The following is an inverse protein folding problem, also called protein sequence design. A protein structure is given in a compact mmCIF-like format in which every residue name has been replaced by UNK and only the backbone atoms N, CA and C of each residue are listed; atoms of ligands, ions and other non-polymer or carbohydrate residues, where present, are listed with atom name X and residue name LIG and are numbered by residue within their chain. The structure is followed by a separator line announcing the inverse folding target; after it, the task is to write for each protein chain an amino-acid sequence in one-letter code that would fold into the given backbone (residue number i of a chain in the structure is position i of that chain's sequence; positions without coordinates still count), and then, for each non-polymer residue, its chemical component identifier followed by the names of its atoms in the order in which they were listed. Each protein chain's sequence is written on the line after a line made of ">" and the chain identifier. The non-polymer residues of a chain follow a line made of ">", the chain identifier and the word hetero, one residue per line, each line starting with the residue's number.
data_IF_304255059167
#
_entry.id   IF_304255059167
#
_cell.length_a   1.000
_cell.length_b   1.000
_cell.length_c   1.000
_cell.angle_alpha   90.00
_cell.angle_beta   90.00
_cell.angle_gamma   90.00
#
_symmetry.space_group_name_H-M   'P 1'
#
loop_
_entity.id
_entity.type
_entity.pdbx_description
1 polymer ?
#
# COMPACT_ATOMS: atom_id res chain seq x y z
N UNK A 1 1.19 -30.85 12.65
CA UNK A 1 1.52 -29.50 11.71
C UNK A 1 2.43 -30.04 10.67
N UNK A 2 2.06 -30.34 9.30
CA UNK A 2 3.18 -31.52 8.43
C UNK A 2 4.28 -30.48 8.27
N UNK A 3 5.70 -31.16 7.25
CA UNK A 3 6.35 -30.70 6.51
C UNK A 3 5.87 -29.61 6.03
N UNK A 4 5.21 -30.43 4.71
CA UNK A 4 5.27 -29.70 3.62
C UNK A 4 4.00 -28.42 3.98
N UNK A 5 3.28 -28.46 5.12
CA UNK A 5 2.53 -27.42 5.50
C UNK A 5 3.51 -26.06 6.02
N UNK A 6 4.43 -26.47 6.47
CA UNK A 6 5.78 -25.12 7.11
C UNK A 6 6.29 -24.66 5.75
N UNK A 7 6.76 -25.05 4.67
CA UNK A 7 7.39 -24.70 3.74
C UNK A 7 6.21 -23.86 2.91
N UNK A 8 5.38 -24.29 2.94
CA UNK A 8 3.83 -23.24 1.98
C UNK A 8 3.60 -22.13 3.09
N UNK A 9 3.77 -22.31 4.14
CA UNK A 9 3.97 -21.16 5.34
C UNK A 9 5.05 -20.11 5.09
N UNK A 10 6.20 -20.99 4.57
CA UNK A 10 7.09 -19.97 4.66
C UNK A 10 7.29 -19.40 3.20
N UNK A 11 6.41 -19.69 2.21
CA UNK A 11 6.49 -19.38 0.26
C UNK A 11 5.15 -18.45 0.72
N UNK A 12 4.45 -18.89 1.51
CA UNK A 12 2.87 -17.36 1.10
C UNK A 12 3.67 -16.65 2.14
N UNK A 13 4.41 -16.16 2.68
CA UNK A 13 4.71 -15.12 3.71
C UNK A 13 6.14 -14.29 2.86
N UNK A 14 6.24 -14.81 1.31
CA UNK A 14 7.19 -13.59 0.71
C UNK A 14 6.35 -13.15 0.07
N UNK A 15 6.14 -11.94 -0.19
CA UNK A 15 5.51 -11.26 -1.74
C UNK A 15 3.77 -11.28 -1.31
N UNK A 16 3.69 -9.89 -2.43
CA UNK A 16 2.00 -9.60 -2.67
C UNK A 16 1.60 -10.03 -3.56
N UNK A 17 1.43 -11.50 -3.63
CA UNK A 17 1.20 -12.30 -4.82
C UNK A 17 -0.30 -13.04 -4.07
N UNK A 18 -1.39 -12.55 -4.57
CA UNK A 18 -2.46 -13.16 -3.79
C UNK A 18 -2.43 -14.64 -4.43
N UNK A 19 -3.02 -15.92 -3.95
CA UNK A 19 -3.32 -17.18 -3.72
C UNK A 19 -4.69 -17.59 -4.15
N UNK A 20 -4.56 -18.89 -5.21
CA UNK A 20 -6.21 -19.52 -5.06
C UNK A 20 -5.95 -20.57 -3.99
N UNK A 21 -6.89 -20.94 -2.98
CA UNK A 21 -7.49 -21.82 -2.23
C UNK A 21 -8.17 -22.73 -3.18
N UNK A 22 -7.15 -24.19 -3.61
CA UNK A 22 -8.34 -25.61 -3.90
C UNK A 22 -8.61 -25.91 -2.18
N UNK A 23 -9.59 -25.69 -2.32
CA UNK A 23 -10.28 -26.10 -1.20
C UNK A 23 -11.14 -27.54 -1.56
N UNK A 24 -11.16 -28.13 -1.93
CA UNK A 24 -11.66 -29.71 -2.80
C UNK A 24 -11.49 -30.69 -1.98
N UNK A 25 -12.42 -31.52 -1.77
CA UNK A 25 -12.71 -32.79 -0.86
C UNK A 25 -12.48 -34.04 -2.11
N UNK A 26 -13.37 -33.79 -3.07
CA UNK A 26 -13.46 -34.66 -3.57
C UNK A 26 -11.39 -35.45 -4.99
N UNK A 27 -11.19 -35.86 -4.86
CA UNK A 27 -9.50 -36.13 -5.27
C UNK A 27 -9.65 -36.19 -6.99
N UNK A 28 -10.54 -36.46 -7.66
CA UNK A 28 -10.62 -36.45 -8.61
C UNK A 28 -10.73 -35.01 -9.17
N UNK A 29 -11.97 -34.04 -9.01
CA UNK A 29 -12.53 -33.10 -9.04
C UNK A 29 -11.52 -31.92 -8.76
N UNK A 30 -10.38 -32.25 -7.65
CA UNK A 30 -9.44 -31.35 -7.48
C UNK A 30 -8.41 -31.47 -8.24
N UNK A 31 -8.20 -32.73 -8.96
CA UNK A 31 -7.33 -32.96 -10.03
C UNK A 31 -7.21 -31.73 -10.91
N UNK A 32 -8.80 -31.49 -11.60
CA UNK A 32 -8.90 -31.07 -12.83
C UNK A 32 -8.74 -29.33 -12.16
N UNK A 33 -9.48 -29.37 -11.41
CA UNK A 33 -9.44 -27.71 -10.41
C UNK A 33 -8.01 -26.93 -10.20
N UNK A 34 -6.74 -28.10 -9.89
CA UNK A 34 -5.48 -27.54 -9.83
C UNK A 34 -5.07 -27.40 -11.17
N UNK A 35 -5.33 -28.20 -12.16
CA UNK A 35 -4.53 -27.77 -13.40
C UNK A 35 -5.28 -26.43 -13.87
N UNK A 36 -6.99 -26.29 -13.83
CA UNK A 36 -7.68 -24.87 -14.46
C UNK A 36 -6.53 -23.69 -13.81
N UNK A 37 -6.78 -23.59 -12.32
CA UNK A 37 -6.21 -22.82 -11.25
C UNK A 37 -4.59 -22.50 -11.83
N UNK A 38 -3.82 -23.36 -11.98
CA UNK A 38 -2.49 -23.48 -12.67
C UNK A 38 -2.23 -22.81 -13.98
N UNK A 39 -3.11 -22.52 -14.45
CA UNK A 39 -3.03 -21.74 -15.52
C UNK A 39 -2.73 -20.47 -15.51
N UNK A 40 -3.57 -19.72 -14.25
CA UNK A 40 -3.34 -18.36 -13.57
C UNK A 40 -1.82 -18.04 -13.61
N UNK A 41 -1.76 -16.73 -13.00
CA UNK A 41 -0.49 -16.03 -12.86
C UNK A 41 -0.38 -16.19 -10.71
N UNK A 42 -1.43 -16.71 -10.48
CA UNK A 42 -1.39 -16.89 -9.26
C UNK A 42 -1.03 -17.96 -8.62
N UNK A 43 -0.39 -18.52 -6.89
CA UNK A 43 0.17 -19.62 -6.56
C UNK A 43 -1.11 -20.18 -6.56
N UNK A 44 -1.11 -21.76 -6.58
CA UNK A 44 -1.93 -22.28 -6.14
C UNK A 44 -1.68 -23.09 -4.70
N UNK A 45 -2.91 -22.65 -3.52
CA UNK A 45 -2.26 -23.82 -3.00
C UNK A 45 -3.54 -24.38 -2.54
N UNK A 46 -3.46 -25.88 -1.95
CA UNK A 46 -4.33 -26.89 -1.57
C UNK A 46 -4.50 -26.87 -0.43
N UNK A 47 -5.68 -26.84 0.49
CA UNK A 47 -6.07 -27.18 1.85
C UNK A 47 -7.38 -28.35 2.15
N UNK A 48 -7.29 -29.45 2.92
CA UNK A 48 -8.32 -30.12 2.92
C UNK A 48 -8.64 -30.25 4.53
N UNK A 49 -7.59 -30.14 5.85
CA UNK A 49 -8.53 -29.65 6.97
C UNK A 49 -9.16 -28.45 6.93
N UNK A 50 -10.42 -28.73 7.42
CA UNK A 50 -11.25 -27.60 7.41
C UNK A 50 -10.78 -26.42 8.59
N UNK A 51 -9.30 -26.85 9.08
CA UNK A 51 -9.19 -25.56 10.08
C UNK A 51 -7.80 -25.16 9.08
N UNK A 52 -7.11 -25.52 8.40
CA UNK A 52 -5.94 -24.98 7.32
C UNK A 52 -7.23 -24.07 6.68
N UNK A 53 -8.24 -25.03 5.72
CA UNK A 53 -9.09 -24.29 4.74
C UNK A 53 -9.61 -22.73 5.21
N UNK A 54 -10.16 -22.65 6.76
CA UNK A 54 -10.67 -21.59 7.72
C UNK A 54 -9.35 -20.39 7.56
N UNK A 55 -8.24 -21.18 8.06
CA UNK A 55 -6.80 -20.39 8.39
C UNK A 55 -6.38 -19.45 7.01
N UNK A 56 -6.25 -20.12 5.95
CA UNK A 56 -6.22 -19.83 4.80
C UNK A 56 -7.08 -18.77 3.32
N UNK A 57 -8.21 -19.47 3.78
CA UNK A 57 -9.65 -18.66 3.31
C UNK A 57 -9.41 -17.12 2.85
N UNK A 58 -8.82 -16.59 4.61
CA UNK A 58 -8.87 -15.37 5.03
C UNK A 58 -7.86 -14.42 3.97
N UNK A 59 -6.77 -15.35 2.97
CA UNK A 59 -6.01 -14.25 2.79
C UNK A 59 -5.98 -14.63 0.89
N UNK A 60 -6.51 -15.63 0.85
CA UNK A 60 -6.87 -15.82 -0.61
C UNK A 60 -7.45 -15.03 -1.30
N UNK A 61 -7.38 -15.09 -2.59
CA UNK A 61 -8.01 -13.93 -3.62
C UNK A 61 -9.38 -14.58 -4.37
N UNK A 62 -8.83 -15.83 -4.39
CA UNK A 62 -10.31 -16.71 -5.05
C UNK A 62 -10.12 -18.57 -4.24
N UNK A 63 -11.44 -18.77 -3.93
CA UNK A 63 -11.33 -19.98 -2.98
C UNK A 63 -12.09 -21.04 -4.25
N UNK A 64 -11.57 -22.95 -4.62
CA UNK A 64 -12.53 -23.54 -5.48
C UNK A 64 -12.94 -24.17 -4.34
N UNK A 65 -14.41 -24.64 -4.27
CA UNK A 65 -15.26 -25.33 -2.97
C UNK A 65 -16.12 -26.49 -3.76
N UNK A 66 -16.21 -27.09 -3.29
CA UNK A 66 -17.14 -28.34 -3.66
C UNK A 66 -18.16 -28.44 -2.68
N UNK A 67 -18.99 -29.61 -2.57
CA UNK A 67 -20.36 -29.78 -1.77
C UNK A 67 -19.68 -30.35 -0.52
N UNK A 68 -18.66 -30.99 -0.45
CA UNK A 68 -17.86 -31.30 0.70
C UNK A 68 -17.50 -30.40 1.85
N UNK A 69 -16.87 -29.13 0.91
CA UNK A 69 -16.24 -28.34 1.81
C UNK A 69 -17.17 -27.05 1.85
N UNK A 70 -18.34 -26.80 1.39
CA UNK A 70 -19.10 -25.76 1.26
C UNK A 70 -19.34 -25.61 2.82
N UNK A 71 -19.70 -26.26 3.52
CA UNK A 71 -20.55 -26.30 4.62
C UNK A 71 -19.33 -25.61 5.90
N UNK A 72 -17.68 -26.19 5.69
CA UNK A 72 -16.67 -25.39 6.52
C UNK A 72 -16.78 -23.80 6.13
N UNK A 73 -16.75 -23.48 4.62
CA UNK A 73 -16.89 -22.19 4.38
C UNK A 73 -17.88 -21.54 4.79
N UNK A 74 -19.14 -21.62 4.55
CA UNK A 74 -20.60 -21.63 5.28
C UNK A 74 -20.73 -21.25 6.85
N UNK A 75 -19.75 -21.45 7.54
CA UNK A 75 -19.88 -21.24 9.13
C UNK A 75 -18.51 -19.76 9.04
N UNK A 76 -17.79 -19.44 8.32
CA UNK A 76 -17.59 -18.65 8.34
C UNK A 76 -17.90 -17.28 8.41
N UNK A 77 -17.76 -16.47 9.75
CA UNK A 77 -18.32 -15.37 10.21
C UNK A 77 -17.70 -14.14 8.98
N UNK A 78 -18.15 -13.73 7.78
CA UNK A 78 -17.62 -12.69 7.12
C UNK A 78 -17.33 -11.42 7.31
N UNK A 79 -17.94 -10.93 8.63
CA UNK A 79 -18.60 -9.76 9.33
C UNK A 79 -17.33 -9.23 10.02
N UNK A 80 -16.39 -10.57 10.54
CA UNK A 80 -15.06 -10.06 11.05
C UNK A 80 -14.12 -10.31 9.91
N UNK A 81 -13.95 -10.37 9.16
CA UNK A 81 -13.37 -10.62 8.08
C UNK A 81 -13.37 -9.06 6.81
N UNK A 82 -14.27 -8.67 7.21
CA UNK A 82 -14.40 -7.55 6.74
C UNK A 82 -14.20 -6.00 7.28
N UNK A 83 -14.44 -6.23 8.89
CA UNK A 83 -14.44 -5.07 9.79
C UNK A 83 -12.64 -5.34 10.37
N UNK A 84 -11.56 -6.21 9.60
CA UNK A 84 -10.58 -6.34 9.72
C UNK A 84 -9.93 -5.33 8.62
N UNK A 85 -10.41 -4.82 7.39
CA UNK A 85 -9.83 -4.21 6.54
C UNK A 85 -9.25 -5.13 5.67
N UNK A 86 -9.37 -6.56 5.78
CA UNK A 86 -9.16 -7.68 4.61
C UNK A 86 -10.04 -8.03 3.45
N UNK A 87 -9.31 -8.34 2.70
CA UNK A 87 -9.73 -8.68 1.50
C UNK A 87 -11.04 -10.05 1.58
N UNK A 88 -11.88 -10.07 0.46
CA UNK A 88 -13.24 -11.16 0.79
C UNK A 88 -13.09 -11.76 -0.40
N UNK A 89 -12.64 -12.65 0.00
CA UNK A 89 -12.04 -14.24 -1.35
C UNK A 89 -13.41 -14.60 -2.02
N UNK A 90 -12.99 -14.48 -3.31
CA UNK A 90 -14.06 -14.76 -4.31
C UNK A 90 -14.15 -16.08 -4.16
N UNK A 91 -15.78 -16.75 -3.85
CA UNK A 91 -15.49 -18.18 -3.87
C UNK A 91 -16.17 -19.01 -5.08
N UNK A 92 -16.09 -19.55 -5.51
CA UNK A 92 -16.57 -20.92 -6.98
C UNK A 92 -16.84 -21.94 -6.57
N UNK A 93 -17.81 -22.81 -6.53
CA UNK A 93 -18.64 -24.11 -6.48
C UNK A 93 -17.70 -24.89 -7.53
N UNK A 94 -17.18 -26.09 -7.65
CA UNK A 94 -16.68 -27.35 -8.53
C UNK A 94 -18.42 -28.49 -8.18
N UNK A 95 -18.49 -29.06 -9.48
CA UNK A 95 -19.25 -30.34 -9.23
C UNK A 95 -18.66 -31.07 -10.31
N UNK A 96 -18.48 -32.78 -10.09
CA UNK A 96 -18.08 -33.26 -10.84
C UNK A 96 -18.91 -33.60 -12.29
N UNK A 97 -18.58 -33.53 -13.19
CA UNK A 97 -19.41 -33.85 -14.25
C UNK A 97 -20.02 -35.75 -14.40
N UNK A 98 -21.13 -36.23 -14.61
CA UNK A 98 -21.85 -35.24 -15.69
C UNK A 98 -22.99 -34.11 -14.39
N UNK A 99 -22.59 -33.72 -13.21
CA UNK A 99 -23.18 -33.09 -12.47
C UNK A 99 -24.16 -34.07 -11.84
N UNK A 100 -25.58 -33.79 -10.95
CA UNK A 100 -25.68 -31.90 -11.54
C UNK A 100 -25.02 -30.81 -9.88
N UNK A 101 -25.03 -30.01 -10.27
CA UNK A 101 -24.67 -28.79 -9.44
C UNK A 101 -25.32 -28.70 -7.92
N UNK A 102 -25.06 -29.05 -6.80
CA UNK A 102 -25.62 -28.92 -5.53
C UNK A 102 -25.57 -27.43 -5.24
N UNK A 103 -26.70 -26.90 -5.69
CA UNK A 103 -27.20 -25.36 -6.01
C UNK A 103 -27.55 -24.88 -4.19
N UNK A 104 -27.77 -25.21 -3.44
CA UNK A 104 -27.73 -25.19 -1.73
C UNK A 104 -26.66 -25.29 -1.65
N UNK A 105 -25.85 -25.92 -1.49
CA UNK A 105 -24.62 -26.17 -1.14
C UNK A 105 -23.40 -24.97 -1.52
N UNK A 106 -23.72 -24.32 -2.57
CA UNK A 106 -23.26 -22.90 -3.58
C UNK A 106 -23.68 -21.86 -2.96
N UNK A 107 -24.88 -21.67 -2.66
CA UNK A 107 -25.89 -20.89 -1.77
C UNK A 107 -25.25 -20.47 -0.78
N UNK A 108 -24.70 -21.36 0.62
CA UNK A 108 -24.65 -21.77 1.25
C UNK A 108 -23.10 -21.29 1.73
N UNK A 109 -21.84 -21.23 0.44
CA UNK A 109 -20.78 -21.07 0.71
C UNK A 109 -20.76 -19.59 0.08
N UNK A 110 -22.16 -19.40 -0.48
CA UNK A 110 -21.72 -17.88 -1.14
C UNK A 110 -21.05 -18.09 -2.17
N UNK A 111 -21.27 -18.78 -2.93
CA UNK A 111 -20.20 -19.06 -4.46
C UNK A 111 -21.17 -18.10 -5.61
N UNK A 112 -20.21 -17.23 -6.06
CA UNK A 112 -20.45 -16.19 -6.98
C UNK A 112 -20.90 -16.97 -8.59
N UNK A 113 -20.57 -18.34 -8.86
CA UNK A 113 -20.75 -18.62 -9.60
C UNK A 113 -20.43 -20.56 -9.50
N UNK A 114 -20.88 -21.44 -9.86
CA UNK A 114 -20.73 -22.62 -10.02
C UNK A 114 -20.20 -23.40 -11.19
N UNK A 115 -19.09 -24.61 -11.47
CA UNK A 115 -19.09 -24.96 -13.07
C UNK A 115 -19.07 -26.53 -12.57
N UNK A 116 -19.40 -27.15 -13.82
CA UNK A 116 -18.98 -28.44 -13.86
C UNK A 116 -17.81 -28.91 -14.27
N UNK A 117 -16.56 -29.37 -13.37
CA UNK A 117 -15.58 -30.06 -14.36
C UNK A 117 -15.30 -31.62 -14.64
N UNK A 118 -14.66 -31.87 -15.91
CA UNK A 118 -14.13 -31.07 -17.03
C UNK A 118 -14.73 -30.27 -18.24
N UNK A 119 -16.09 -30.46 -17.99
CA UNK A 119 -17.17 -29.81 -19.42
C UNK A 119 -16.93 -28.38 -19.11
N UNK A 120 -16.53 -27.51 -18.04
CA UNK A 120 -16.74 -25.86 -17.99
C UNK A 120 -15.38 -25.39 -18.10
N UNK A 121 -14.10 -26.24 -18.09
CA UNK A 121 -12.56 -25.80 -17.22
C UNK A 121 -12.73 -24.48 -18.11
N UNK A 122 -12.69 -24.47 -19.44
CA UNK A 122 -12.76 -22.90 -19.93
C UNK A 122 -12.99 -21.67 -19.31
N UNK A 123 -14.40 -22.18 -18.94
CA UNK A 123 -15.36 -21.16 -18.12
C UNK A 123 -14.74 -20.71 -16.83
N UNK A 124 -14.44 -21.62 -16.11
CA UNK A 124 -13.69 -21.06 -15.11
C UNK A 124 -12.25 -20.81 -14.76
N UNK A 125 -11.64 -20.93 -16.12
CA UNK A 125 -10.58 -19.91 -16.39
C UNK A 125 -10.63 -18.68 -16.61
N UNK A 126 -11.90 -18.40 -17.50
CA UNK A 126 -12.15 -16.95 -17.71
C UNK A 126 -12.95 -16.63 -16.28
N UNK A 127 -13.13 -17.00 -15.54
CA UNK A 127 -14.03 -16.66 -14.21
C UNK A 127 -12.62 -15.88 -13.30
N UNK A 128 -11.58 -17.23 -13.18
CA UNK A 128 -10.28 -17.16 -12.54
C UNK A 128 -9.55 -15.97 -13.16
N UNK A 129 -9.58 -15.57 -13.98
CA UNK A 129 -9.06 -14.30 -15.10
C UNK A 129 -9.41 -13.33 -14.75
N UNK A 130 -10.82 -13.18 -14.77
CA UNK A 130 -11.35 -11.79 -14.24
C UNK A 130 -11.36 -11.63 -12.97
N UNK A 131 -11.13 -12.50 -12.08
CA UNK A 131 -10.70 -12.66 -10.93
C UNK A 131 -9.59 -11.83 -10.57
N UNK A 132 -8.49 -12.42 -11.17
CA UNK A 132 -7.03 -11.66 -10.91
C UNK A 132 -6.84 -10.76 -12.23
N UNK A 133 -7.51 -10.33 -13.15
CA UNK A 133 -7.58 -8.91 -13.29
C UNK A 133 -8.35 -8.12 -12.17
N UNK A 134 -9.56 -8.58 -11.70
CA UNK A 134 -10.56 -7.37 -10.81
C UNK A 134 -8.86 -7.44 -9.57
N UNK A 135 -7.99 -8.27 -9.16
CA UNK A 135 -7.25 -8.11 -7.66
C UNK A 135 -6.34 -7.35 -8.21
N UNK A 136 -5.79 -7.31 -9.69
CA UNK A 136 -4.50 -6.92 -9.95
C UNK A 136 -5.12 -5.27 -10.30
N UNK A 137 -6.38 -4.91 -11.06
CA UNK A 137 -7.00 -3.72 -11.27
C UNK A 137 -7.43 -3.18 -9.57
N UNK A 138 -7.48 -3.87 -8.69
CA UNK A 138 -8.07 -3.00 -7.07
C UNK A 138 -6.52 -2.81 -6.80
N UNK A 139 -5.61 -3.81 -6.92
CA UNK A 139 -4.09 -3.00 -6.55
C UNK A 139 -3.24 -1.91 -7.34
N UNK A 140 -3.88 -1.29 -8.28
CA UNK A 140 -3.98 -0.88 -9.43
C UNK A 140 -5.49 0.41 -9.89
N UNK A 141 -6.34 0.29 -8.84
CA UNK A 141 -7.77 0.47 -8.36
C UNK A 141 -7.87 1.40 -7.75
N UNK A 142 -6.62 1.97 -6.93
CA UNK A 142 -6.44 3.22 -6.60
C UNK A 142 -6.95 3.99 -8.18
N UNK A 143 -7.98 5.05 -8.55
CA UNK A 143 -8.26 5.56 -9.96
C UNK A 143 -7.02 5.38 -11.13
N UNK A 144 -7.48 5.16 -12.25
CA UNK A 144 -6.50 6.44 -13.11
C UNK A 144 -6.03 7.80 -12.37
N UNK A 145 -5.62 8.12 -11.40
CA UNK A 145 -4.98 8.98 -10.85
C UNK A 145 -3.54 9.10 -11.96
N UNK A 146 -3.45 9.97 -13.02
CA UNK A 146 -2.74 10.61 -13.62
C UNK A 146 -1.54 10.70 -12.82
N UNK A 147 -0.51 10.31 -12.64
CA UNK A 147 0.65 10.59 -11.80
C UNK A 147 1.21 12.04 -10.88
N UNK A 148 1.28 12.50 -10.06
CA UNK A 148 1.74 13.81 -9.49
C UNK A 148 2.32 13.68 -8.23
N UNK A 149 2.85 15.14 -8.40
CA UNK A 149 3.56 15.27 -7.04
C UNK A 149 3.14 15.34 -5.40
N UNK A 150 3.00 14.54 -4.56
CA UNK A 150 2.54 14.95 -2.92
C UNK A 150 3.17 15.04 -2.13
N UNK A 151 3.39 16.53 -1.50
CA UNK A 151 4.38 16.74 -0.65
C UNK A 151 4.10 16.71 0.74
N UNK A 152 4.77 15.96 1.85
CA UNK A 152 4.36 15.88 3.07
C UNK A 152 5.45 16.48 4.12
N UNK A 153 5.09 17.15 4.72
CA UNK A 153 5.50 18.03 5.54
C UNK A 153 5.08 18.22 7.41
N UNK A 154 6.18 18.25 8.09
CA UNK A 154 5.74 18.01 9.69
C UNK A 154 5.74 19.45 10.09
N UNK A 155 4.68 19.98 11.40
CA UNK A 155 4.44 21.22 11.86
C UNK A 155 5.75 20.79 13.40
N UNK A 156 6.00 20.05 13.40
CA UNK A 156 6.92 19.60 14.89
C UNK A 156 7.82 18.39 14.35
N UNK A 157 8.80 18.64 15.03
CA UNK A 157 10.26 17.22 15.55
C UNK A 157 9.43 15.59 15.51
N UNK A 158 9.42 15.15 14.62
CA UNK A 158 9.69 13.42 15.17
C UNK A 158 7.85 13.33 14.87
N UNK A 159 6.93 14.33 14.57
CA UNK A 159 5.47 14.24 14.46
C UNK A 159 5.12 12.74 13.14
N UNK A 160 6.41 12.15 12.65
CA UNK A 160 6.18 11.01 11.43
C UNK A 160 5.96 11.33 10.39
N UNK A 161 6.26 12.25 9.79
CA UNK A 161 6.36 13.23 8.48
C UNK A 161 6.87 11.85 7.68
N UNK A 162 8.22 11.74 7.81
CA UNK A 162 8.63 10.61 7.08
C UNK A 162 8.14 9.16 6.61
N UNK A 163 7.80 8.99 7.95
CA UNK A 163 6.51 7.30 8.16
C UNK A 163 5.55 7.65 7.37
N UNK A 164 5.03 8.94 7.43
CA UNK A 164 3.72 9.10 6.78
C UNK A 164 3.79 9.20 4.93
N UNK A 165 5.14 10.30 5.13
CA UNK A 165 5.47 9.88 3.60
C UNK A 165 5.70 8.51 2.66
N UNK A 166 6.35 7.62 3.48
CA UNK A 166 6.87 5.88 2.93
C UNK A 166 5.44 5.51 3.11
N UNK A 167 4.08 5.70 4.10
CA UNK A 167 3.08 5.05 4.06
C UNK A 167 2.06 5.50 2.83
N UNK A 168 2.47 6.69 2.53
CA UNK A 168 1.36 7.53 1.50
C UNK A 168 1.69 6.64 0.30
N UNK A 169 3.21 6.45 0.02
CA UNK A 169 4.43 6.18 -1.16
C UNK A 169 3.24 4.65 -0.97
N UNK A 170 3.46 3.66 -0.44
CA UNK A 170 2.81 2.34 -0.60
C UNK A 170 1.31 2.22 -0.76
N UNK A 171 0.54 3.09 0.13
CA UNK A 171 -0.71 3.36 -0.54
C UNK A 171 -1.36 3.31 -1.68
N UNK A 172 -0.16 4.27 -2.70
CA UNK A 172 -0.32 4.96 -4.01
C UNK A 172 0.31 3.32 -4.87
N UNK A 173 0.78 2.84 -4.24
CA UNK A 173 2.16 1.90 -5.30
C UNK A 173 2.84 2.37 -5.85
N UNK A 174 3.33 1.93 -6.96
CA UNK A 174 4.35 2.24 -7.90
C UNK A 174 4.67 3.94 -7.56
N UNK A 175 5.88 4.38 -7.11
CA UNK A 175 6.25 6.04 -6.36
C UNK A 175 7.00 5.71 -6.78
N UNK A 176 8.09 7.41 -6.91
CA UNK A 176 9.11 7.93 -6.22
C UNK A 176 8.64 8.85 -5.19
N UNK A 177 9.87 8.20 -3.95
CA UNK A 177 9.87 8.91 -3.10
C UNK A 177 11.05 9.49 -2.99
N UNK A 178 10.94 10.86 -2.52
CA UNK A 178 11.89 11.74 -2.20
C UNK A 178 12.36 12.43 -0.82
N UNK A 179 13.39 12.16 -0.09
CA UNK A 179 14.05 12.58 0.65
C UNK A 179 14.34 14.33 0.35
N UNK A 180 13.25 14.85 0.80
CA UNK A 180 13.95 16.55 0.26
C UNK A 180 14.23 17.45 1.97
N UNK A 181 14.48 16.48 2.95
CA UNK A 181 15.04 17.21 4.17
C UNK A 181 16.53 17.31 4.22
N UNK A 182 17.29 18.45 4.18
CA UNK A 182 18.62 18.04 4.16
C UNK A 182 19.57 17.98 5.19
N UNK A 183 18.32 17.79 6.18
CA UNK A 183 18.77 17.34 7.99
C UNK A 183 18.28 15.69 7.88
N UNK A 184 17.60 15.49 6.95
CA UNK A 184 17.23 13.78 6.96
C UNK A 184 18.46 12.79 7.07
N UNK A 185 17.93 11.22 7.89
CA UNK A 185 19.50 10.39 8.30
C UNK A 185 19.13 9.54 6.78
N UNK A 186 18.39 9.81 6.47
CA UNK A 186 17.94 8.92 4.69
C UNK A 186 16.90 8.10 4.94
N UNK A 187 16.13 8.06 4.23
CA UNK A 187 14.30 7.45 3.89
C UNK A 187 14.58 6.41 3.50
N UNK A 188 16.01 5.65 3.30
CA UNK A 188 16.27 4.37 2.93
C UNK A 188 16.37 3.43 3.76
N UNK A 189 17.24 4.53 4.98
CA UNK A 189 17.10 3.18 6.33
C UNK A 189 15.78 3.45 6.97
N UNK A 190 14.46 4.23 6.64
CA UNK A 190 13.17 4.20 6.78
C UNK A 190 12.74 2.78 6.53
N UNK A 191 13.13 3.21 5.30
CA UNK A 191 12.45 1.58 4.31
C UNK A 191 13.69 0.19 4.63
N UNK A 192 14.34 0.17 5.02
CA UNK A 192 15.35 -1.10 5.57
C UNK A 192 15.69 -1.64 4.48
N UNK A 193 16.10 -0.92 3.30
CA UNK A 193 16.97 -0.85 2.00
C UNK A 193 18.18 -0.04 1.72
N UNK A 194 18.69 0.25 2.76
CA UNK A 194 19.90 0.69 2.62
C UNK A 194 21.36 0.07 2.24
N UNK A 195 21.35 -1.62 2.19
CA UNK A 195 21.90 -1.62 1.32
C UNK A 195 21.78 -2.36 0.15
N UNK A 196 20.91 -1.44 -0.87
CA UNK A 196 20.34 -1.60 -2.10
C UNK A 196 21.06 -0.82 -2.67
N UNK A 197 21.68 -1.86 -3.69
CA UNK A 197 22.38 -0.32 -4.92
C UNK A 197 21.61 0.43 -5.48
N UNK A 198 22.23 1.76 -5.64
CA UNK A 198 21.22 2.81 -6.55
C UNK A 198 21.86 4.18 -6.12
N UNK A 199 22.02 5.06 -6.96
CA UNK A 199 22.14 6.23 -6.73
C UNK A 199 21.40 7.26 -5.66
N UNK A 200 22.23 7.86 -4.81
CA UNK A 200 22.17 9.14 -3.69
C UNK A 200 22.30 10.66 -4.10
N UNK A 201 21.75 11.42 -3.51
CA UNK A 201 21.56 12.80 -3.94
C UNK A 201 22.91 13.32 -4.32
N UNK A 202 24.39 12.73 -3.95
CA UNK A 202 25.35 13.47 -4.21
C UNK A 202 25.68 12.99 -5.51
N UNK A 203 25.21 11.47 -5.59
CA UNK A 203 25.83 10.48 -6.64
C UNK A 203 24.64 11.12 -7.93
N UNK A 204 23.61 11.99 -7.97
CA UNK A 204 22.97 12.31 -9.21
C UNK A 204 24.06 13.73 -9.57
N UNK A 205 24.60 13.48 -10.88
CA UNK A 205 24.95 14.57 -11.48
C UNK A 205 23.79 14.94 -12.62
N UNK A 206 23.05 16.05 -12.03
CA UNK A 206 21.89 17.11 -13.07
C UNK A 206 22.74 17.97 -13.65
N UNK A 207 23.70 17.39 -14.60
CA UNK A 207 24.25 18.63 -16.13
C UNK A 207 22.95 18.97 -16.33
N UNK A 208 23.10 19.69 -17.25
CA UNK A 208 22.41 20.98 -18.24
C UNK A 208 21.57 19.82 -19.12
N UNK A 209 21.05 18.78 -18.98
CA UNK A 209 20.54 17.77 -19.73
C UNK A 209 19.23 17.24 -19.06
N UNK A 210 17.82 17.19 -19.81
CA UNK A 210 16.68 16.77 -19.48
C UNK A 210 17.17 15.01 -18.28
N UNK A 211 16.76 14.81 -17.43
CA UNK A 211 16.30 13.42 -16.81
C UNK A 211 15.32 12.93 -17.32
N UNK A 212 15.52 11.74 -17.94
CA UNK A 212 14.31 10.73 -18.23
C UNK A 212 14.00 10.03 -16.74
N UNK A 213 12.53 10.44 -16.48
CA UNK A 213 11.76 9.85 -15.90
C UNK A 213 12.30 8.45 -15.24
N UNK A 214 12.11 7.46 -16.19
CA UNK A 214 12.25 5.89 -15.47
C UNK A 214 13.91 5.96 -15.77
N UNK A 215 14.96 6.54 -16.56
CA UNK A 215 16.08 6.14 -16.19
C UNK A 215 16.45 6.63 -14.57
N UNK A 216 16.21 8.00 -13.87
CA UNK A 216 15.87 8.59 -12.87
C UNK A 216 15.45 7.10 -11.86
N UNK A 217 14.19 6.65 -11.94
CA UNK A 217 14.18 5.79 -11.45
C UNK A 217 14.73 4.74 -11.25
N UNK A 218 15.12 3.94 -12.42
CA UNK A 218 16.13 2.88 -12.46
C UNK A 218 17.38 2.99 -12.20
N UNK A 219 18.21 3.71 -11.78
CA UNK A 219 19.36 4.74 -11.00
C UNK A 219 19.26 4.51 -9.86
N UNK A 220 18.21 4.57 -9.02
CA UNK A 220 17.57 4.45 -7.66
C UNK A 220 17.29 3.12 -6.97
N UNK A 221 17.79 3.25 -5.59
CA UNK A 221 17.62 1.84 -4.49
C UNK A 221 16.19 1.92 -5.07
N UNK A 222 15.34 0.64 -5.14
CA UNK A 222 13.60 -0.08 -4.49
C UNK A 222 13.53 -0.53 -4.15
N UNK A 223 12.20 -0.69 -3.47
CA UNK A 223 11.92 -1.72 -2.45
C UNK A 223 11.47 -2.93 -3.25
N UNK A 224 11.22 -4.08 -2.67
CA UNK A 224 10.73 -4.97 -3.40
C UNK A 224 9.09 -4.97 -4.05
N UNK A 225 8.62 -3.86 -3.23
CA UNK A 225 7.25 -3.53 -3.71
C UNK A 225 6.91 -1.99 -4.49
N UNK A 226 8.17 -1.67 -5.05
CA UNK A 226 8.25 -0.95 -6.34
C UNK A 226 8.13 0.37 -6.14
N UNK A 227 8.65 0.99 -5.14
CA UNK A 227 9.01 2.22 -4.65
C UNK A 227 10.39 2.52 -4.76
N UNK A 228 10.64 3.45 -5.49
CA UNK A 228 12.10 3.82 -5.83
C UNK A 228 12.08 4.92 -5.15
N UNK A 229 13.62 5.37 -4.69
CA UNK A 229 13.64 6.25 -3.01
C UNK A 229 15.04 7.07 -3.64
N UNK A 230 14.89 8.10 -3.55
CA UNK A 230 15.56 9.49 -3.89
C UNK A 230 16.01 9.79 -2.21
N UNK A 231 17.33 9.37 -1.74
CA UNK A 231 17.31 9.24 -0.20
C UNK A 231 18.81 10.43 -0.03
N UNK A 232 19.10 11.12 1.12
CA UNK A 232 20.52 11.14 1.55
C UNK A 232 21.55 10.11 1.18
N UNK A 233 22.72 10.49 0.81
CA UNK A 233 23.73 9.50 1.11
C UNK A 233 24.37 9.97 2.15
N UNK A 234 24.94 8.30 2.81
CA UNK A 234 25.96 8.44 4.30
C UNK A 234 27.36 8.41 3.62
N UNK A 235 27.98 9.63 3.46
CA UNK A 235 29.41 9.96 3.52
C UNK A 235 29.66 9.96 5.04
N UNK A 236 30.93 8.77 4.81
CA UNK A 236 32.01 9.22 5.93
C UNK A 236 33.59 10.29 5.90
N UNK A 237 33.57 10.84 4.93
CA UNK A 237 34.10 12.27 4.36
C UNK A 237 33.27 13.65 4.31
N UNK A 238 34.04 14.73 4.48
CA UNK A 238 33.02 15.39 4.39
C UNK A 238 32.60 16.01 3.12
N UNK A 239 31.38 15.57 2.93
CA UNK A 239 30.76 15.66 1.12
C UNK A 239 30.11 17.25 1.26
N UNK A 240 31.08 18.03 0.40
CA UNK A 240 30.40 19.58 -0.18
C UNK A 240 28.98 19.69 -0.59
N UNK A 241 27.89 18.27 -0.59
CA UNK A 241 27.04 18.58 -1.17
C UNK A 241 26.46 18.85 -0.44
N UNK A 242 25.07 20.05 -1.03
CA UNK A 242 23.91 20.79 -0.04
C UNK A 242 22.86 20.55 -1.07
N UNK A 243 21.87 19.61 -0.43
CA UNK A 243 20.39 19.79 -1.28
C UNK A 243 19.63 21.09 -1.10
N UNK A 244 19.50 21.55 -2.33
CA UNK A 244 18.57 22.92 -2.76
C UNK A 244 17.66 22.68 -3.19
N UNK A 245 16.82 23.49 -2.97
CA UNK A 245 15.54 23.61 -3.33
C UNK A 245 15.17 23.26 -4.75
N UNK A 246 16.44 24.65 -5.59
CA UNK A 246 16.45 24.38 -6.88
C UNK A 246 16.67 22.47 -7.44
N UNK A 247 17.30 21.80 -7.30
CA UNK A 247 17.57 20.43 -7.47
C UNK A 247 15.93 19.22 -7.42
N UNK A 248 15.59 19.81 -5.80
CA UNK A 248 14.43 18.98 -5.91
C UNK A 248 13.27 19.40 -6.97
N UNK A 249 13.24 20.76 -7.51
CA UNK A 249 12.42 21.30 -8.28
C UNK A 249 12.42 20.58 -9.63
N UNK A 250 13.92 20.22 -9.99
CA UNK A 250 14.36 19.33 -11.29
C UNK A 250 14.04 18.07 -10.83
N UNK A 251 14.06 17.53 -10.14
CA UNK A 251 13.19 16.22 -9.93
C UNK A 251 12.27 15.92 -10.58
N UNK A 252 11.34 16.74 -9.89
CA UNK A 252 9.72 16.97 -9.67
C UNK A 252 9.49 17.44 -11.27
N UNK A 253 10.34 18.25 -12.24
CA UNK A 253 9.93 18.44 -13.78
C UNK A 253 10.65 17.35 -14.21
N UNK A 254 11.22 16.81 -14.42
CA UNK A 254 11.81 15.65 -14.84
C UNK A 254 10.78 14.26 -14.68
N UNK A 255 10.25 14.29 -13.64
CA UNK A 255 8.97 13.36 -13.77
C UNK A 255 7.52 13.80 -13.61
N UNK A 256 7.50 15.56 -14.50
CA UNK A 256 5.83 15.58 -14.72
C UNK A 256 5.55 14.94 -15.55
N UNK A 257 6.27 14.43 -16.90
CA UNK A 257 5.80 13.43 -17.79
C UNK A 257 5.79 12.11 -17.40
N UNK A 258 5.43 11.48 -15.95
CA UNK A 258 5.61 10.32 -15.50
C UNK A 258 3.97 9.64 -15.25
N UNK A 259 3.48 8.96 -15.69
CA UNK A 259 2.28 8.58 -14.40
C UNK A 259 1.77 8.13 -13.75
N UNK A 260 2.87 7.61 -12.63
CA UNK A 260 3.52 7.96 -11.23
C UNK A 260 3.30 8.83 -10.60
N UNK A 261 3.02 8.75 -9.26
CA UNK A 261 2.87 9.45 -7.70
C UNK A 261 4.49 9.62 -7.31
N UNK A 262 4.96 10.95 -7.47
CA UNK A 262 5.73 11.45 -6.42
C UNK A 262 5.21 11.96 -4.88
N UNK A 263 6.01 11.53 -4.26
CA UNK A 263 5.85 11.21 -2.92
C UNK A 263 7.61 12.41 -2.24
N UNK A 264 7.22 13.51 -1.92
CA UNK A 264 8.01 14.44 -1.60
C UNK A 264 8.73 14.71 0.55
N UNK A 265 9.27 14.49 0.79
CA UNK A 265 9.20 14.42 2.53
C UNK A 265 10.26 15.24 1.94
N UNK A 266 9.46 16.50 2.86
CA UNK A 266 10.36 17.97 3.50
C UNK A 266 9.95 18.66 4.35
N UNK A 267 10.47 19.42 5.02
CA UNK A 267 10.55 20.67 5.64
C UNK A 267 9.03 21.76 5.37
N UNK A 268 8.99 21.82 6.99
CA UNK A 268 7.55 22.67 6.21
C UNK A 268 7.32 24.16 5.50
N UNK A 269 8.56 24.47 5.69
CA UNK A 269 9.53 25.63 5.01
C UNK A 269 10.07 25.61 3.53
N UNK A 270 10.28 24.52 3.39
CA UNK A 270 10.66 24.07 1.96
C UNK A 270 9.55 23.39 1.16
N UNK A 271 8.54 23.47 1.34
CA UNK A 271 7.60 22.52 0.19
C UNK A 271 7.50 23.31 -0.92
N UNK A 272 8.02 22.31 -1.98
CA UNK A 272 8.00 22.42 -3.39
C UNK A 272 7.31 23.55 -4.08
N UNK A 273 7.12 24.49 -4.99
CA UNK A 273 6.10 24.88 -5.82
C UNK A 273 5.11 24.12 -6.69
N UNK A 274 6.00 23.06 -7.31
CA UNK A 274 5.14 22.40 -8.16
C UNK A 274 4.51 21.09 -7.65
N UNK A 275 4.12 21.41 -6.32
CA UNK A 275 3.26 20.06 -5.32
C UNK A 275 1.36 20.76 -5.95
N UNK A 276 0.86 19.46 -6.23
CA UNK A 276 -0.66 19.41 -6.62
C UNK A 276 -0.86 19.00 -5.61
N UNK A 277 -0.13 18.79 -4.13
CA UNK A 277 -1.37 18.85 -2.93
C UNK A 277 -0.25 18.58 -1.71
N UNK A 278 -0.51 19.21 -0.44
CA UNK A 278 0.42 19.07 0.10
C UNK A 278 -0.06 18.45 1.40
N UNK A 279 0.54 17.44 2.30
CA UNK A 279 0.06 16.92 3.54
C UNK A 279 0.84 17.18 4.73
N UNK A 280 -0.22 17.65 5.42
CA UNK A 280 0.64 19.04 6.67
C UNK A 280 0.21 17.72 8.32
N UNK A 281 0.96 17.50 8.70
CA UNK A 281 1.16 16.23 9.93
C UNK A 281 1.71 17.14 10.99
N UNK A 282 0.39 17.20 11.74
CA UNK A 282 0.45 18.11 13.50
C UNK A 282 0.24 17.56 14.57
N UNK A 283 0.88 17.56 15.26
CA UNK A 283 0.71 16.95 16.68
C UNK A 283 -0.33 17.16 16.97
N UNK A 284 -1.28 16.70 18.04
CA UNK A 284 -2.03 17.37 18.90
C UNK A 284 -2.27 17.79 19.78
N UNK A 285 -1.12 19.02 19.54
CA UNK A 285 -0.25 20.15 20.43
C UNK A 285 -0.35 21.50 20.42
N UNK A 286 -0.26 22.91 21.13
CA UNK A 286 -0.50 23.74 20.80
C UNK A 286 0.53 24.53 19.93
N UNK A 287 2.09 24.06 20.16
CA UNK A 287 2.71 24.44 19.48
C UNK A 287 3.19 23.95 18.21
N UNK A 288 2.84 22.79 17.56
CA UNK A 288 2.35 21.98 16.45
C UNK A 288 1.09 22.91 15.96
N UNK A 289 0.21 22.76 16.22
CA UNK A 289 -0.78 23.54 15.79
C UNK A 289 -0.64 24.97 15.37
N UNK A 290 -0.09 25.97 15.84
CA UNK A 290 0.46 27.27 15.61
C UNK A 290 1.12 27.02 14.74
N UNK A 291 2.16 25.99 14.30
CA UNK A 291 3.10 25.99 13.18
C UNK A 291 2.16 25.64 11.54
N UNK A 292 1.05 24.22 12.23
CA UNK A 292 -0.13 24.82 11.20
C UNK A 292 -0.64 25.03 10.43
N UNK A 293 -1.39 26.21 11.34
CA UNK A 293 -1.91 27.34 11.13
C UNK A 293 -1.02 28.14 10.02
N UNK A 294 -0.28 28.51 10.55
CA UNK A 294 0.96 29.31 9.62
C UNK A 294 0.92 28.57 8.12
N UNK A 295 1.60 27.66 8.29
CA UNK A 295 1.78 26.92 6.70
C UNK A 295 0.37 26.94 6.12
N UNK A 296 -0.72 26.66 6.65
CA UNK A 296 -1.99 26.73 6.33
C UNK A 296 -2.10 27.64 5.69
N UNK A 297 -1.95 28.82 6.22
CA UNK A 297 -2.29 29.97 5.48
C UNK A 297 -1.59 30.37 4.16
N UNK A 298 -0.05 30.10 4.46
CA UNK A 298 0.97 30.16 3.12
C UNK A 298 0.09 29.28 2.07
N UNK A 299 -0.14 28.08 2.31
CA UNK A 299 -0.59 27.00 0.95
C UNK A 299 -1.90 28.01 0.44
N UNK A 300 -2.83 28.23 1.45
CA UNK A 300 -3.97 29.19 1.07
C UNK A 300 -3.92 30.06 0.15
N UNK A 301 -2.68 31.01 0.37
CA UNK A 301 -2.38 32.16 -0.32
C UNK A 301 -1.45 31.65 -1.58
N UNK A 302 -1.39 30.71 -1.40
CA UNK A 302 -0.46 30.08 -2.73
C UNK A 302 -1.51 28.88 -3.54
N UNK A 303 -2.66 28.57 -3.32
CA UNK A 303 -3.91 28.01 -3.69
C UNK A 303 -3.29 26.41 -3.99
N UNK A 304 -2.55 26.08 -3.17
CA UNK A 304 -2.05 24.54 -3.18
C UNK A 304 -2.88 23.74 -2.50
N UNK A 305 -3.63 23.00 -2.85
CA UNK A 305 -4.59 22.05 -1.92
C UNK A 305 -3.86 21.49 -1.16
N UNK A 306 -4.42 21.40 0.56
CA UNK A 306 -3.79 20.44 1.37
C UNK A 306 -4.59 19.76 2.19
N UNK A 307 -4.09 18.64 3.15
CA UNK A 307 -4.61 17.85 4.19
C UNK A 307 -4.08 18.16 5.27
N UNK A 308 -4.93 17.83 6.33
CA UNK A 308 -4.42 17.78 7.67
C UNK A 308 -4.73 16.36 8.27
N UNK A 309 -3.29 15.80 8.92
CA UNK A 309 -3.14 14.83 9.24
C UNK A 309 -2.58 15.18 11.10
N UNK A 310 -3.50 14.78 11.83
CA UNK A 310 -3.58 14.86 13.34
C UNK A 310 -2.63 13.75 13.66
N UNK A 311 -1.44 14.06 14.47
CA UNK A 311 -0.51 12.99 15.52
C UNK A 311 -0.67 12.99 16.82
N UNK A 312 -1.37 12.13 17.13
CA UNK A 312 -1.63 11.41 18.99
C UNK A 312 -0.56 11.02 19.58
N UNK A 313 0.17 11.84 20.56
CA UNK A 313 1.92 11.37 20.68
C UNK A 313 1.06 10.94 22.39
N UNK A 314 2.07 10.30 23.31
CA UNK A 314 1.76 9.91 24.67
C UNK A 314 1.51 11.27 25.11
N UNK A 315 1.88 12.29 25.16
CA UNK A 315 1.89 13.83 25.83
C UNK A 315 0.30 14.59 25.10
N UNK A 316 -0.10 14.26 24.08
CA UNK A 316 -0.84 15.30 23.33
C UNK A 316 -2.14 15.70 24.30
N UNK A 317 -2.20 16.83 24.09
CA UNK A 317 -3.10 17.43 25.32
C UNK A 317 -4.41 18.68 24.41
N UNK A 318 -4.76 19.09 23.28
CA UNK A 318 -5.68 18.87 22.66
C UNK A 318 -6.44 17.96 21.65
N UNK A 319 -7.49 18.04 21.67
CA UNK A 319 -8.34 16.87 20.91
C UNK A 319 -8.76 17.56 19.38
N UNK A 320 -9.21 16.76 18.29
CA UNK A 320 -9.39 17.47 16.89
C UNK A 320 -10.31 18.48 16.36
N UNK A 321 -10.75 18.89 17.66
CA UNK A 321 -12.16 19.97 17.42
C UNK A 321 -11.34 21.08 17.62
N UNK A 322 -10.15 21.38 18.62
CA UNK A 322 -9.44 22.02 19.43
C UNK A 322 -8.14 22.71 18.05
N UNK A 323 -7.61 21.48 17.54
CA UNK A 323 -7.28 21.97 16.57
C UNK A 323 -7.71 21.95 15.43
N UNK A 324 -8.92 21.96 14.75
CA UNK A 324 -9.10 22.39 13.39
C UNK A 324 -10.17 24.06 14.05
N UNK A 325 -10.17 24.05 15.12
CA UNK A 325 -10.53 25.75 15.49
C UNK A 325 -9.42 26.54 15.65
N UNK A 326 -8.13 26.13 15.29
CA UNK A 326 -6.81 26.90 16.06
C UNK A 326 -6.53 26.97 14.76
N UNK A 327 -6.32 25.56 13.71
CA UNK A 327 -5.50 25.65 12.44
C UNK A 327 -6.35 26.46 11.54
N UNK A 328 -7.59 26.44 11.93
CA UNK A 328 -8.82 26.75 10.89
C UNK A 328 -8.88 25.63 9.13
N UNK A 329 -8.87 24.56 9.54
CA UNK A 329 -8.87 23.57 9.00
C UNK A 329 -9.53 22.32 9.25
N UNK A 330 -10.08 21.55 8.73
CA UNK A 330 -10.50 20.14 9.41
C UNK A 330 -9.72 18.99 9.35
N UNK A 331 -9.66 18.26 10.09
CA UNK A 331 -8.49 17.28 9.92
C UNK A 331 -8.89 15.93 9.02
N UNK A 332 -8.23 16.21 8.15
CA UNK A 332 -8.37 15.01 7.58
C UNK A 332 -8.46 13.09 7.84
N UNK A 333 -7.32 13.27 8.67
CA UNK A 333 -6.94 11.66 8.87
C UNK A 333 -6.37 12.25 10.60
N UNK A 334 -6.38 10.68 11.22
CA UNK A 334 -5.86 10.70 12.57
C UNK A 334 -4.85 10.09 12.87
N UNK A 335 -3.67 10.15 13.33
CA UNK A 335 -2.62 8.91 13.40
C UNK A 335 -2.26 8.89 15.00
N UNK A 336 -3.01 7.45 15.60
CA UNK A 336 -2.50 7.44 17.03
C UNK A 336 -1.13 6.38 17.09
N UNK A 337 -0.75 6.53 18.42
CA UNK A 337 0.48 6.01 18.39
C UNK A 337 0.94 4.39 18.78
N UNK A 338 1.31 3.68 17.94
CA UNK A 338 1.44 2.25 17.00
C UNK A 338 2.01 1.82 17.82
N UNK A 339 1.93 0.70 19.17
CA UNK A 339 2.94 0.10 19.96
C UNK A 339 3.52 -0.80 19.01
N UNK A 340 4.93 -0.88 19.34
CA UNK A 340 6.19 -1.57 18.48
C UNK A 340 6.57 -1.68 17.13
N UNK A 341 5.59 -0.40 16.49
CA UNK A 341 6.18 0.27 15.29
C UNK A 341 7.40 0.47 15.39
N UNK A 342 7.46 1.48 15.91
CA UNK A 342 9.34 2.48 15.83
C UNK A 342 10.26 1.12 16.15
N UNK A 343 9.72 0.33 17.58
CA UNK A 343 10.97 -0.97 17.59
C UNK A 343 11.41 -1.70 16.32
N UNK A 344 10.10 -1.87 15.37
CA UNK A 344 10.38 -2.86 14.54
C UNK A 344 11.03 -1.87 13.10
N UNK A 345 10.46 -0.96 13.02
CA UNK A 345 11.27 -0.07 11.88
C UNK A 345 13.12 0.18 12.24
N UNK A 346 13.51 0.15 13.65
CA UNK A 346 14.91 0.46 13.77
C UNK A 346 15.63 -0.76 13.42
N UNK A 347 14.65 -2.05 13.55
CA UNK A 347 15.58 -3.49 13.52
C UNK A 347 15.41 -4.09 11.57
N UNK A 348 14.07 -3.37 11.11
CA UNK A 348 13.85 -4.19 9.69
C UNK A 348 13.23 -2.91 8.66
N UNK A 349 13.69 -1.69 9.05
CA UNK A 349 12.43 -0.90 8.32
C UNK A 349 11.21 -1.04 8.54
N UNK A 350 10.30 0.04 7.80
CA UNK A 350 8.83 -0.24 7.95
C UNK A 350 8.45 -0.77 6.94
N UNK A 351 7.39 -1.87 7.79
CA UNK A 351 6.91 -3.10 7.37
C UNK A 351 6.18 -2.61 6.25
N UNK A 352 6.35 -4.03 5.15
CA UNK A 352 5.46 -3.49 3.91
C UNK A 352 3.79 -3.71 3.84
N UNK A 353 3.09 -4.20 4.55
CA UNK A 353 2.34 -4.04 5.06
C UNK A 353 2.16 -3.50 6.33
N UNK A 354 1.37 -2.12 6.27
CA UNK A 354 1.56 -1.20 7.01
C UNK A 354 -0.28 -1.68 8.49
N UNK A 355 0.52 -0.68 9.51
CA UNK A 355 -0.71 -1.40 10.49
C UNK A 355 -2.13 -0.26 9.79
N UNK A 356 -2.86 -1.21 9.83
CA UNK A 356 -4.09 -0.41 9.37
C UNK A 356 -4.53 0.99 9.99
N UNK A 357 -4.17 2.00 10.97
CA UNK A 357 -4.34 3.28 11.47
C UNK A 357 -3.46 4.18 10.38
N UNK A 358 -2.41 3.66 9.93
CA UNK A 358 -1.42 4.38 8.98
C UNK A 358 -2.31 4.17 7.31
N UNK A 359 -2.98 3.16 7.56
CA UNK A 359 -2.92 2.86 5.75
C UNK A 359 -4.33 3.52 5.62
N UNK A 360 -5.19 3.58 6.78
CA UNK A 360 -6.48 4.30 6.67
C UNK A 360 -6.38 5.67 6.59
N UNK A 361 -5.40 6.10 6.94
CA UNK A 361 -5.07 7.71 7.19
C UNK A 361 -4.49 8.24 5.70
N UNK A 362 -3.25 7.25 5.27
CA UNK A 362 -3.47 7.38 4.37
C UNK A 362 -3.89 6.92 3.19
N UNK A 363 -4.96 6.59 2.73
CA UNK A 363 -6.02 6.65 1.84
C UNK A 363 -6.90 7.50 2.03
N UNK A 364 -7.07 8.02 2.91
CA UNK A 364 -7.88 9.41 3.43
C UNK A 364 -7.54 10.37 2.87
N UNK A 365 -6.39 10.83 3.18
CA UNK A 365 -5.10 12.05 2.37
C UNK A 365 -5.21 11.27 0.74
N UNK A 366 -4.95 10.66 0.75
CA UNK A 366 -5.05 9.92 -1.24
C UNK A 366 -6.20 10.46 -1.54
N UNK A 367 -7.31 10.01 -1.06
CA UNK A 367 -8.69 10.56 -1.73
C UNK A 367 -8.96 12.04 -1.94
N UNK A 368 -8.63 12.37 -0.61
CA UNK A 368 -8.41 14.07 -0.92
C UNK A 368 -7.17 14.57 -1.82
N UNK A 369 -6.52 14.33 -2.00
CA UNK A 369 -5.52 14.32 -3.23
C UNK A 369 -6.09 14.01 -4.20
N UNK A 370 -6.85 13.19 -4.48
CA UNK A 370 -7.43 12.69 -5.82
C UNK A 370 -8.65 13.51 -6.55
N UNK A 371 -9.78 14.03 -5.77
CA UNK A 371 -10.32 14.88 -5.38
C UNK A 371 -10.38 16.02 -5.32
N UNK A 372 -9.12 16.98 -5.20
CA UNK A 372 -8.94 17.89 -5.64
C UNK A 372 -8.75 18.41 -7.16
N UNK A 373 -8.61 17.18 -8.20
CA UNK A 373 -8.00 17.16 -9.38
C UNK A 373 -9.16 17.35 -10.19
N UNK A 374 -10.02 17.13 -9.66
CA UNK A 374 -11.64 16.98 -10.36
C UNK A 374 -12.47 18.26 -10.53
N UNK A 375 -11.74 19.58 -10.04
CA UNK A 375 -12.01 20.75 -10.63
C UNK A 375 -11.32 21.62 -10.91
#
# INVERSE_FOLDING_TARGET
>A
MNASTREVLSAARGGHHGYILVAIADPTLRSEAVHAAAATSLEVVQAEDPRDIMRLSSSATAILADALTAPTLAGADRSALSRAGGHTPVVFFMAADPGPINYEAALKCRARQAFILPAESTMLLGALGAVVEQSTQRGARSSPARGGCIAVAGTAGGVGTSTFAVALARTVGEALLVDADPRSGGLDLLLGIESVPGARWPELNFGDGNIDANDLKRALPATSDGIAVLSQARSTVADSFQLKPAVVDGIIKAMHSDPGFIIVDCPVDAIPQDCHHTVLITAAEVRSAAVAQQAVLRLSSSRIPYSLVLRHRQWSGLDREDVEKLVHCPVSAEVPTIKGLMRHVETSGLPTRLPGALTKAAEAVLAEAEGGRAQ
#
